data_IF_633403109676
#
_entry.id   IF_633403109676
#
_cell.length_a   1.000
_cell.length_b   1.000
_cell.length_c   1.000
_cell.angle_alpha   90.00
_cell.angle_beta   90.00
_cell.angle_gamma   90.00
#
_symmetry.space_group_name_H-M   'P 1'
#
loop_
_entity.id
_entity.type
_entity.pdbx_description
1 polymer ?
#
# COMPACT_ATOMS: atom_id res chain seq x y z
N UNK A 1 20.77 -16.02 11.58
CA UNK A 1 20.88 -15.37 12.76
C UNK A 1 19.97 -14.52 13.11
N UNK A 2 18.67 -14.75 13.50
CA UNK A 2 17.54 -13.84 13.34
C UNK A 2 17.46 -12.66 14.40
N UNK A 3 18.56 -12.86 15.00
CA UNK A 3 18.66 -11.89 16.85
C UNK A 3 18.94 -10.33 16.15
N UNK A 4 19.67 -10.00 14.56
CA UNK A 4 19.45 -8.58 14.45
C UNK A 4 18.66 -8.43 13.37
N UNK A 5 17.39 -9.41 12.73
CA UNK A 5 16.47 -9.00 12.46
C UNK A 5 15.21 -7.84 12.78
N UNK A 6 14.98 -7.58 12.30
CA UNK A 6 13.99 -6.40 12.71
C UNK A 6 12.48 -7.04 12.26
N UNK A 7 12.91 -8.35 11.93
CA UNK A 7 11.24 -9.06 11.25
C UNK A 7 11.16 -9.76 12.77
N UNK A 8 9.80 -9.01 13.49
CA UNK A 8 9.39 -9.44 14.89
C UNK A 8 7.94 -9.63 15.09
N UNK A 9 7.42 -10.83 15.73
CA UNK A 9 5.87 -10.57 15.92
C UNK A 9 5.35 -9.73 17.38
N UNK A 10 5.95 -8.51 17.45
CA UNK A 10 5.69 -7.75 18.57
C UNK A 10 5.18 -6.75 18.41
N UNK A 11 4.07 -6.26 18.73
CA UNK A 11 3.26 -4.95 18.50
C UNK A 11 3.50 -3.59 18.75
N UNK A 12 4.59 -3.87 19.30
CA UNK A 12 5.49 -2.55 19.70
C UNK A 12 6.65 -2.16 18.60
N UNK A 13 6.30 -3.30 17.39
CA UNK A 13 7.67 -3.10 16.72
C UNK A 13 7.45 -2.69 15.04
N UNK A 14 6.23 -3.01 15.52
CA UNK A 14 5.69 -2.61 13.75
C UNK A 14 6.08 -1.82 12.94
N UNK A 15 6.68 -0.92 13.24
CA UNK A 15 7.46 0.45 12.23
C UNK A 15 8.50 0.18 12.43
N UNK A 16 9.44 -1.06 12.90
CA UNK A 16 10.75 -0.94 12.97
C UNK A 16 11.56 -1.51 11.18
N UNK A 17 12.33 -0.60 10.63
CA UNK A 17 12.93 -0.70 9.75
C UNK A 17 13.81 0.30 8.78
N UNK A 18 14.46 -0.35 7.71
CA UNK A 18 15.71 0.95 7.20
C UNK A 18 14.12 1.94 6.86
N UNK A 19 15.12 3.17 6.79
CA UNK A 19 14.26 4.32 6.09
C UNK A 19 15.57 5.36 5.53
N UNK A 20 14.95 5.74 4.23
CA UNK A 20 15.76 6.85 3.67
C UNK A 20 15.38 7.84 4.58
N UNK A 21 16.26 8.82 5.40
CA UNK A 21 16.50 10.02 5.82
C UNK A 21 16.79 11.20 4.93
N UNK A 22 16.26 12.64 5.11
CA UNK A 22 16.11 13.51 4.31
C UNK A 22 16.64 14.76 5.34
N UNK A 23 17.15 15.77 4.48
CA UNK A 23 17.99 17.06 5.67
C UNK A 23 17.79 18.26 4.40
N UNK A 24 18.11 19.40 5.14
CA UNK A 24 17.97 20.51 4.41
C UNK A 24 18.81 21.10 4.49
N UNK A 25 19.84 20.43 4.64
CA UNK A 25 21.62 20.91 4.33
C UNK A 25 21.91 21.16 3.23
N UNK A 26 22.89 21.83 3.19
CA UNK A 26 23.11 21.70 1.35
C UNK A 26 24.17 20.54 1.19
N UNK A 27 23.68 20.72 -0.66
CA UNK A 27 23.27 19.47 -1.08
C UNK A 27 23.12 18.10 -0.62
N UNK A 28 21.94 18.07 0.32
CA UNK A 28 21.15 17.31 1.00
C UNK A 28 19.63 17.41 0.24
N UNK A 29 18.73 16.14 -0.39
CA UNK A 29 17.38 16.57 -0.41
C UNK A 29 16.64 16.59 0.66
N UNK A 30 15.39 17.07 0.29
CA UNK A 30 14.17 17.34 1.73
C UNK A 30 13.14 16.17 0.56
N UNK A 31 12.68 15.68 1.55
CA UNK A 31 11.72 14.76 1.44
C UNK A 31 10.61 15.16 0.86
N UNK A 32 10.73 14.31 -0.75
CA UNK A 32 9.70 14.62 -1.77
C UNK A 32 8.16 14.26 -1.72
N UNK A 33 7.42 13.54 -0.74
CA UNK A 33 6.01 12.87 0.33
C UNK A 33 5.73 14.53 1.00
N UNK A 34 6.60 15.41 1.09
CA UNK A 34 6.46 16.77 1.84
C UNK A 34 6.15 17.50 0.88
N UNK A 35 4.85 18.57 1.16
CA UNK A 35 4.13 19.45 0.56
C UNK A 35 3.59 20.64 1.49
N UNK A 36 4.97 21.65 1.76
CA UNK A 36 4.38 22.72 2.92
C UNK A 36 3.66 22.17 4.29
N UNK A 37 3.91 21.06 4.63
CA UNK A 37 3.14 20.77 5.77
C UNK A 37 1.72 20.34 5.86
N UNK A 38 1.30 19.59 6.69
CA UNK A 38 -0.13 19.38 6.37
C UNK A 38 -1.46 20.25 6.40
N UNK A 39 -1.31 21.30 6.46
CA UNK A 39 -2.09 22.40 6.46
C UNK A 39 -2.39 23.11 4.96
N UNK A 40 -1.58 23.12 4.41
CA UNK A 40 -0.68 23.19 3.05
C UNK A 40 -0.46 22.20 1.57
N UNK A 41 -0.59 21.15 2.62
CA UNK A 41 -0.54 20.34 0.95
C UNK A 41 -1.83 19.73 0.38
N UNK A 42 -1.53 19.74 -0.82
CA UNK A 42 -2.49 19.39 -2.42
C UNK A 42 -2.78 17.71 -2.06
N UNK A 43 -2.12 16.79 -1.13
CA UNK A 43 -1.74 15.18 -1.36
C UNK A 43 -3.21 14.86 -0.71
N UNK A 44 -4.43 14.25 -1.20
CA UNK A 44 -5.08 13.70 -0.74
C UNK A 44 -6.04 11.95 -0.84
N UNK A 45 -5.77 11.45 -0.11
CA UNK A 45 -5.97 10.30 0.28
C UNK A 45 -8.01 10.23 -1.54
N UNK A 46 -7.91 9.29 -1.76
CA UNK A 46 -9.57 8.90 -2.40
C UNK A 46 -10.29 8.71 -1.19
N UNK A 47 -11.81 9.42 -1.54
CA UNK A 47 -12.77 9.19 -0.52
C UNK A 47 -13.34 7.63 -0.32
N UNK A 48 -12.46 7.23 -0.99
CA UNK A 48 -12.84 5.30 -1.14
C UNK A 48 -12.16 4.84 0.02
N UNK A 49 -10.91 5.31 0.86
CA UNK A 49 -10.04 5.30 1.68
C UNK A 49 -11.00 4.68 3.03
N UNK A 50 -11.35 6.07 3.08
CA UNK A 50 -12.51 6.45 4.55
C UNK A 50 -13.69 4.79 4.43
N UNK A 51 -14.26 4.99 2.94
CA UNK A 51 -15.56 4.65 2.61
C UNK A 51 -15.66 3.14 2.69
N UNK A 52 -14.56 2.55 1.94
CA UNK A 52 -14.12 1.09 1.98
C UNK A 52 -14.00 0.34 4.00
N UNK A 53 -13.32 1.18 4.16
CA UNK A 53 -12.75 1.17 5.48
C UNK A 53 -13.78 0.17 6.54
N UNK A 54 -13.35 -0.88 6.97
CA UNK A 54 -14.26 -1.24 8.36
C UNK A 54 -14.11 -0.01 9.59
N UNK A 55 -15.71 -0.32 9.95
CA UNK A 55 -16.01 0.79 10.89
C UNK A 55 -14.61 0.43 12.13
N UNK A 56 -13.86 1.22 12.67
CA UNK A 56 -13.21 1.20 13.95
C UNK A 56 -11.97 1.21 13.42
N UNK A 57 -11.45 0.73 12.55
CA UNK A 57 -10.12 0.75 11.63
C UNK A 57 -9.23 1.53 12.20
N UNK A 58 -8.30 1.79 13.44
CA UNK A 58 -7.66 2.69 13.80
C UNK A 58 -6.29 3.36 12.68
N UNK A 59 -6.37 2.49 11.68
CA UNK A 59 -5.21 3.33 10.14
C UNK A 59 -5.63 4.45 10.00
N UNK A 60 -7.17 4.50 9.93
CA UNK A 60 -7.55 5.43 8.97
C UNK A 60 -7.30 6.53 9.94
N UNK A 61 -7.69 6.80 11.06
CA UNK A 61 -7.65 7.50 12.22
C UNK A 61 -6.57 8.10 11.95
N UNK A 62 -4.94 7.11 12.32
CA UNK A 62 -4.01 7.52 12.53
C UNK A 62 -3.46 8.31 11.36
N UNK A 63 -3.90 7.90 9.99
CA UNK A 63 -3.25 8.49 9.24
C UNK A 63 -4.04 9.47 8.08
N UNK A 64 -5.44 10.02 8.76
CA UNK A 64 -5.95 10.62 8.04
C UNK A 64 -6.96 11.93 8.77
N UNK A 65 -6.88 13.06 8.46
CA UNK A 65 -7.92 13.70 9.24
C UNK A 65 -8.38 14.54 7.83
N UNK A 66 -9.56 15.39 8.18
CA UNK A 66 -10.23 16.03 7.27
C UNK A 66 -9.67 17.80 7.11
N UNK A 67 -9.54 18.16 6.07
CA UNK A 67 -9.09 18.80 5.75
C UNK A 67 -9.92 19.92 4.69
N UNK A 68 -9.28 21.10 3.90
CA UNK A 68 -9.85 21.47 2.75
C UNK A 68 -10.27 20.80 1.53
N UNK A 69 -11.31 20.97 1.27
CA UNK A 69 -11.55 19.37 -0.39
C UNK A 69 -10.73 20.62 -1.63
N UNK A 70 -10.00 19.28 -2.25
CA UNK A 70 -9.78 19.70 -3.46
C UNK A 70 -10.22 18.76 -4.61
N UNK A 71 -10.52 19.44 -5.53
CA UNK A 71 -11.34 18.61 -7.20
C UNK A 71 -10.05 18.56 -8.13
N UNK A 72 -9.95 17.78 -8.47
CA UNK A 72 -9.01 17.31 -9.75
C UNK A 72 -9.74 16.30 -10.78
N UNK A 73 -9.69 17.07 -11.64
CA UNK A 73 -9.93 16.24 -12.82
C UNK A 73 -11.64 15.39 -12.69
N UNK A 74 -12.64 15.77 -12.28
CA UNK A 74 -13.93 15.42 -11.45
C UNK A 74 -13.67 14.77 -10.55
N UNK A 75 -12.68 14.54 -10.02
CA UNK A 75 -12.90 13.81 -8.31
C UNK A 75 -12.52 15.02 -7.33
N UNK A 76 -13.42 14.35 -6.06
CA UNK A 76 -12.58 15.67 -5.09
C UNK A 76 -12.37 14.70 -3.79
N UNK A 77 -11.44 15.20 -2.78
CA UNK A 77 -11.62 14.74 -1.77
C UNK A 77 -11.09 15.83 -0.67
N UNK A 78 -11.48 15.57 0.77
CA UNK A 78 -11.46 16.20 2.03
C UNK A 78 -10.13 15.47 2.85
N UNK A 79 -9.73 14.37 2.21
CA UNK A 79 -8.97 13.52 3.31
C UNK A 79 -7.69 13.24 2.94
N UNK A 80 -7.10 14.55 3.96
CA UNK A 80 -5.34 14.57 3.91
C UNK A 80 -4.53 13.60 4.67
N UNK A 81 -3.65 13.17 4.41
CA UNK A 81 -2.44 12.70 5.18
C UNK A 81 -1.74 13.38 6.19
N UNK A 82 -1.13 12.57 6.84
CA UNK A 82 -0.64 12.73 7.87
C UNK A 82 0.99 12.69 8.20
N UNK A 83 1.12 11.39 7.27
CA UNK A 83 2.36 10.49 7.64
C UNK A 83 3.67 11.93 7.17
N UNK A 84 3.84 12.58 6.39
CA UNK A 84 4.88 13.40 6.21
C UNK A 84 4.62 14.79 7.05
N UNK A 85 5.01 15.35 7.49
CA UNK A 85 4.45 16.93 7.90
C UNK A 85 5.94 17.68 7.88
N UNK A 86 7.06 17.07 7.70
CA UNK A 86 8.09 17.54 7.37
C UNK A 86 8.93 17.45 6.12
N UNK A 87 9.73 18.40 5.55
CA UNK A 87 10.70 18.21 4.83
C UNK A 87 11.62 17.24 5.20
N UNK A 88 12.08 16.95 6.56
CA UNK A 88 13.26 15.92 6.96
C UNK A 88 12.35 14.79 7.38
N UNK A 89 11.43 14.26 7.50
CA UNK A 89 10.24 12.84 7.79
C UNK A 89 11.09 12.04 6.52
N UNK A 90 11.47 10.86 7.65
CA UNK A 90 11.75 10.02 6.90
C UNK A 90 11.12 8.88 6.18
N UNK A 91 11.04 8.10 4.91
CA UNK A 91 10.00 7.53 4.03
C UNK A 91 10.92 6.09 4.18
N UNK A 92 10.09 4.98 5.35
CA UNK A 92 10.38 3.61 5.50
C UNK A 92 10.65 3.29 3.93
N UNK A 93 11.26 2.35 3.84
CA UNK A 93 11.26 1.55 2.67
C UNK A 93 10.53 0.02 2.93
N UNK A 94 11.00 -0.02 3.80
CA UNK A 94 10.02 -1.73 4.43
C UNK A 94 9.84 -1.76 5.74
N UNK A 95 8.76 -2.15 6.56
CA UNK A 95 8.69 -2.25 7.99
C UNK A 95 8.58 -3.37 8.13
N UNK A 96 8.71 -4.20 9.38
CA UNK A 96 8.27 -4.66 10.40
C UNK A 96 6.66 -5.43 10.03
N UNK A 97 5.77 -4.69 10.27
CA UNK A 97 4.67 -5.08 9.84
C UNK A 97 4.39 -5.60 8.50
N UNK A 98 5.08 -5.04 7.11
CA UNK A 98 4.94 -5.39 6.18
C UNK A 98 5.68 -6.48 5.72
N UNK A 99 6.67 -7.05 6.31
CA UNK A 99 7.46 -8.27 6.16
C UNK A 99 6.57 -9.46 7.09
N UNK A 100 5.88 -8.93 8.11
CA UNK A 100 5.02 -10.18 8.71
C UNK A 100 3.63 -10.09 8.06
N UNK A 101 3.72 -9.65 7.26
CA UNK A 101 2.43 -9.49 6.17
C UNK A 101 2.44 -9.90 4.75
N UNK A 102 3.68 -10.31 4.19
CA UNK A 102 4.40 -10.67 3.24
C UNK A 102 5.08 -12.07 3.90
N UNK A 103 4.74 -12.61 5.26
CA UNK A 103 4.98 -13.68 5.72
C UNK A 103 3.74 -14.85 5.60
N UNK A 104 2.68 -13.87 6.16
CA UNK A 104 1.30 -14.12 6.25
C UNK A 104 1.21 -14.51 4.17
N UNK A 105 1.68 -13.60 3.24
CA UNK A 105 1.42 -13.94 1.60
C UNK A 105 2.16 -15.34 1.70
N UNK A 106 3.40 -15.40 2.23
CA UNK A 106 4.11 -16.53 1.88
C UNK A 106 3.62 -18.19 2.14
N UNK A 107 2.34 -18.06 3.45
CA UNK A 107 2.20 -18.91 4.29
C UNK A 107 0.44 -19.43 3.29
N UNK A 108 0.11 -18.16 2.93
CA UNK A 108 -1.40 -18.80 1.80
C UNK A 108 -0.53 -19.64 0.81
N UNK A 109 0.53 -18.68 0.42
CA UNK A 109 0.45 -19.38 -0.93
C UNK A 109 1.31 -20.96 -0.67
N UNK A 110 2.19 -21.64 0.46
CA UNK A 110 2.05 -22.45 0.80
C UNK A 110 0.43 -23.61 1.20
N UNK A 111 -0.36 -22.86 1.22
CA UNK A 111 -1.37 -23.58 1.73
C UNK A 111 -1.63 -23.49 2.92
N UNK A 112 -1.19 -22.82 4.23
CA UNK A 112 -0.66 -23.14 5.14
C UNK A 112 -1.91 -21.62 5.69
N UNK A 113 -2.79 -21.61 5.28
CA UNK A 113 -4.46 -20.87 5.47
C UNK A 113 -4.56 -20.36 7.12
N UNK A 114 -4.55 -21.72 7.99
CA UNK A 114 -4.65 -21.25 9.21
C UNK A 114 -3.38 -20.27 10.45
N UNK A 115 -2.20 -20.91 9.66
CA UNK A 115 -0.93 -19.82 10.15
C UNK A 115 -1.24 -18.60 9.72
N UNK A 116 -1.79 -18.32 7.84
CA UNK A 116 -1.25 -17.04 6.97
C UNK A 116 -2.52 -16.17 8.15
N UNK A 117 -3.88 -16.95 8.00
CA UNK A 117 -4.83 -16.13 8.66
C UNK A 117 -4.28 -15.32 10.59
N UNK A 118 -3.48 -16.35 10.83
CA UNK A 118 -2.90 -15.88 12.19
C UNK A 118 -2.18 -14.71 12.12
N UNK A 119 -1.42 -14.99 11.10
CA UNK A 119 0.04 -13.92 11.38
C UNK A 119 -0.55 -12.44 10.87
N UNK A 120 -1.70 -12.48 9.81
CA UNK A 120 -2.69 -11.25 9.35
C UNK A 120 -3.59 -11.19 10.30
N UNK A 121 -4.01 -11.88 11.14
CA UNK A 121 -4.85 -11.28 12.68
C UNK A 121 -3.83 -10.79 13.48
N UNK A 122 -2.75 -10.72 13.82
CA UNK A 122 -1.97 -10.07 14.82
C UNK A 122 -1.81 -8.57 14.16
N UNK A 123 -1.56 -8.74 12.86
CA UNK A 123 -1.34 -7.05 12.03
C UNK A 123 -2.62 -6.71 12.50
N UNK A 124 -4.03 -6.73 11.82
CA UNK A 124 -5.36 -6.66 12.07
C UNK A 124 -5.38 -6.07 14.07
N UNK A 125 -5.65 -6.93 14.47
CA UNK A 125 -5.49 -6.64 15.92
C UNK A 125 -3.99 -5.43 16.42
N UNK A 126 -3.37 -5.62 16.20
CA UNK A 126 -2.14 -4.65 16.71
C UNK A 126 -2.13 -3.29 15.94
N UNK A 127 -2.36 -3.43 14.72
CA UNK A 127 -1.89 -2.28 13.85
C UNK A 127 -3.56 -1.59 13.63
N UNK A 128 -4.31 -2.69 13.19
CA UNK A 128 -5.62 -1.76 12.76
C UNK A 128 -6.79 -1.78 14.32
N UNK A 129 -6.36 -2.31 14.99
CA UNK A 129 -7.30 -2.55 16.48
C UNK A 129 -8.90 -3.33 15.83
N UNK A 130 -8.76 -4.27 14.79
CA UNK A 130 -10.08 -4.38 14.39
C UNK A 130 -10.40 -6.01 15.16
N UNK A 131 -11.24 -6.90 15.35
CA UNK A 131 -11.28 -8.17 15.90
C UNK A 131 -11.34 -8.68 14.70
N UNK A 132 -10.16 -10.18 15.32
CA UNK A 132 -9.86 -11.35 14.15
C UNK A 132 -10.52 -11.46 13.48
N UNK A 133 -10.16 -11.91 11.95
CA UNK A 133 -11.12 -12.87 11.21
C UNK A 133 -11.20 -14.04 11.80
N UNK A 134 -11.83 -14.95 11.26
CA UNK A 134 -12.22 -16.41 11.98
C UNK A 134 -12.38 -17.22 10.49
N UNK A 135 -12.33 -16.75 9.40
CA UNK A 135 -12.29 -18.23 8.52
C UNK A 135 -11.33 -18.04 7.36
N UNK A 136 -10.88 -19.40 7.25
CA UNK A 136 -9.56 -19.71 7.05
C UNK A 136 -9.86 -20.78 5.61
N UNK A 137 -11.13 -20.32 4.77
CA UNK A 137 -10.78 -20.19 3.28
C UNK A 137 -10.21 -19.26 2.67
N UNK A 138 -9.34 -19.82 1.70
CA UNK A 138 -8.14 -19.66 0.96
C UNK A 138 -8.41 -18.33 0.49
N UNK A 139 -9.36 -17.63 -0.70
CA UNK A 139 -9.79 -16.59 -0.60
C UNK A 139 -10.31 -15.66 0.32
N UNK A 140 -10.72 -15.96 1.43
CA UNK A 140 -11.20 -15.26 2.70
C UNK A 140 -9.89 -14.99 3.46
N UNK A 141 -8.89 -15.47 3.76
CA UNK A 141 -7.62 -15.19 3.91
C UNK A 141 -6.89 -14.64 2.83
N UNK A 142 -6.74 -14.51 2.02
CA UNK A 142 -6.15 -13.52 0.97
C UNK A 142 -6.43 -12.24 0.79
N UNK A 143 -8.14 -12.04 1.12
CA UNK A 143 -8.61 -10.88 1.46
C UNK A 143 -8.42 -10.11 1.94
N UNK A 144 -8.24 -11.41 3.92
CA UNK A 144 -7.91 -10.38 4.78
C UNK A 144 -6.57 -10.08 4.40
N UNK A 145 -5.60 -10.62 4.46
CA UNK A 145 -4.15 -9.93 3.93
C UNK A 145 -4.49 -9.04 3.63
N UNK A 146 -4.65 -8.73 1.68
CA UNK A 146 -4.50 -7.77 1.27
C UNK A 146 -5.55 -6.39 1.73
N UNK A 147 -6.44 -6.62 3.04
CA UNK A 147 -6.91 -5.46 3.06
C UNK A 147 -5.78 -5.09 4.45
N UNK A 148 -5.28 -6.11 5.09
CA UNK A 148 -4.56 -5.08 5.99
C UNK A 148 -2.88 -4.26 5.59
N UNK A 149 -2.63 -5.31 4.13
CA UNK A 149 -1.70 -4.85 3.40
C UNK A 149 -2.17 -3.47 3.02
N UNK A 150 -3.14 -3.15 2.46
CA UNK A 150 -3.85 -1.75 2.03
C UNK A 150 -4.07 -0.36 3.31
N UNK A 151 -4.25 -0.98 4.37
CA UNK A 151 -4.40 0.02 5.47
C UNK A 151 -3.12 -0.12 6.61
N UNK A 152 -2.65 -0.97 6.58
CA UNK A 152 -1.07 -0.84 7.18
C UNK A 152 0.02 0.05 6.43
N UNK A 153 0.01 -0.38 5.17
CA UNK A 153 0.88 0.64 4.18
C UNK A 153 0.29 1.72 3.69
N UNK A 154 -1.10 2.24 3.91
CA UNK A 154 -1.24 3.17 3.37
C UNK A 154 -0.41 4.79 3.37
N UNK A 155 -0.42 5.14 2.26
CA UNK A 155 0.88 6.28 1.79
C UNK A 155 2.21 6.26 2.55
N UNK A 156 2.08 4.85 2.46
CA UNK A 156 4.00 4.32 2.93
C UNK A 156 4.48 3.65 1.79
N UNK A 157 3.58 2.73 1.02
CA UNK A 157 3.73 1.80 0.11
C UNK A 157 2.86 1.81 -1.18
N UNK A 158 3.44 1.40 -2.20
CA UNK A 158 2.41 1.54 -3.72
C UNK A 158 2.17 0.18 -3.95
N UNK A 159 2.21 -1.18 -3.29
CA UNK A 159 1.90 -2.36 -3.40
C UNK A 159 0.15 -2.43 -3.92
N UNK A 160 -0.18 -1.90 -2.98
CA UNK A 160 -1.64 -2.07 -3.32
C UNK A 160 -1.93 -3.04 -4.88
N UNK A 161 -1.82 -2.17 -6.03
CA UNK A 161 -1.79 -2.28 -7.65
C UNK A 161 -0.57 -3.87 -7.67
N UNK A 162 0.17 -3.35 -7.19
CA UNK A 162 1.19 -4.63 -7.58
C UNK A 162 -0.06 -6.05 -6.93
N UNK A 163 -0.06 -6.02 -6.25
CA UNK A 163 -0.83 -7.37 -5.15
C UNK A 163 -2.18 -7.28 -6.00
N UNK A 164 -2.85 -6.48 -6.33
CA UNK A 164 -4.49 -6.38 -7.10
C UNK A 164 -3.40 -7.55 -8.55
N UNK A 165 -2.60 -7.20 -9.14
CA UNK A 165 -2.75 -7.42 -10.53
C UNK A 165 -1.82 -8.74 -10.23
N UNK A 166 -1.06 -8.99 -8.94
CA UNK A 166 -0.16 -10.46 -8.65
C UNK A 166 -1.35 -11.43 -8.62
N UNK A 167 -2.47 -11.36 -8.08
CA UNK A 167 -3.36 -12.06 -7.34
C UNK A 167 -4.64 -11.55 -8.04
N UNK A 168 -4.65 -11.71 -9.10
CA UNK A 168 -5.59 -11.54 -10.73
C UNK A 168 -7.06 -10.87 -10.35
N UNK A 169 -6.83 -9.90 -9.12
CA UNK A 169 -8.08 -8.85 -8.40
C UNK A 169 -8.40 -7.47 -9.83
N UNK A 170 -7.86 -7.30 -10.51
CA UNK A 170 -7.60 -5.96 -11.26
C UNK A 170 -9.01 -6.22 -11.85
N UNK A 171 -9.95 -7.13 -12.48
CA UNK A 171 -10.71 -7.32 -13.47
C UNK A 171 -12.07 -8.32 -12.41
N UNK A 172 -12.09 -8.01 -10.98
CA UNK A 172 -12.98 -8.62 -9.63
C UNK A 172 -13.86 -7.42 -9.97
N UNK A 173 -15.09 -7.78 -10.29
CA UNK A 173 -16.21 -6.63 -9.52
C UNK A 173 -17.26 -7.50 -8.95
N UNK A 174 -17.64 -6.94 -7.65
CA UNK A 174 -16.74 -5.96 -6.76
C UNK A 174 -15.17 -6.47 -6.76
N UNK A 175 -13.85 -5.94 -6.48
CA UNK A 175 -13.11 -6.11 -6.00
C UNK A 175 -13.01 -6.09 -4.47
N UNK A 176 -12.01 -7.49 -3.93
CA UNK A 176 -11.81 -7.09 -2.41
C UNK A 176 -11.47 -5.80 -2.32
N UNK A 177 -11.94 -5.04 -0.79
CA UNK A 177 -11.19 -4.04 -0.32
C UNK A 177 -9.95 -3.53 -0.05
N UNK A 178 -8.66 -5.05 -0.27
CA UNK A 178 -7.59 -4.54 -0.39
C UNK A 178 -7.27 -4.12 -1.07
N UNK A 179 -7.68 -4.40 -2.30
CA UNK A 179 -6.99 -4.22 -3.47
C UNK A 179 -8.14 -2.69 -4.74
N UNK A 180 -9.53 -2.92 -4.15
CA UNK A 180 -10.04 -2.33 -5.21
C UNK A 180 -10.34 -2.11 -6.38
N UNK A 181 -10.78 -1.15 -7.09
CA UNK A 181 -11.60 -1.14 -8.71
C UNK A 181 -9.96 -0.81 -9.19
N UNK A 182 -9.26 -1.33 -10.13
CA UNK A 182 -7.99 -0.75 -10.31
C UNK A 182 -7.92 -0.75 -11.65
N UNK A 183 -9.05 -0.21 -12.42
CA UNK A 183 -9.55 -0.25 -14.16
C UNK A 183 -9.72 1.38 -14.97
N UNK A 184 -9.18 1.59 -15.60
CA UNK A 184 -9.29 2.96 -16.55
C UNK A 184 -11.03 3.18 -16.63
N UNK A 185 -10.86 3.95 -17.24
CA UNK A 185 -12.43 4.95 -17.16
C UNK A 185 -13.43 4.30 -18.24
N UNK A 186 -12.66 2.96 -19.11
CA UNK A 186 -13.61 2.09 -19.97
C UNK A 186 -13.69 0.69 -19.30
N UNK A 187 -13.49 0.64 -17.93
CA UNK A 187 -13.60 -0.16 -16.83
C UNK A 187 -12.12 -1.78 -17.97
N UNK A 188 -11.22 -0.99 -18.20
CA UNK A 188 -10.25 -2.18 -18.90
C UNK A 188 -9.17 -2.18 -17.57
N UNK A 189 -8.95 -3.44 -17.18
CA UNK A 189 -7.78 -3.41 -16.06
C UNK A 189 -6.74 -2.99 -16.74
N UNK A 190 -6.11 -2.19 -16.06
CA UNK A 190 -4.49 -1.56 -16.02
C UNK A 190 -3.08 -2.59 -15.59
N UNK A 191 -2.74 -3.23 -16.55
CA UNK A 191 -2.09 -4.62 -15.95
C UNK A 191 -0.41 -3.80 -16.22
N UNK A 192 0.03 -3.08 -16.69
CA UNK A 192 1.40 -2.22 -17.17
C UNK A 192 1.48 -1.18 -17.29
N UNK A 193 2.06 -0.47 -16.79
CA UNK A 193 2.39 1.35 -17.18
C UNK A 193 2.90 1.12 -18.71
N UNK A 194 2.28 1.94 -19.14
CA UNK A 194 2.73 2.16 -20.72
C UNK A 194 4.32 2.62 -21.11
N UNK A 195 5.02 1.78 -22.30
CA UNK A 195 6.46 2.34 -22.15
C UNK A 195 5.81 4.07 -22.67
N UNK A 196 7.33 4.17 -22.51
CA UNK A 196 7.10 5.62 -22.80
C UNK A 196 7.65 6.10 -23.92
N UNK A 197 6.66 7.27 -25.00
CA UNK A 197 6.70 7.53 -25.97
C UNK A 197 8.46 7.79 -26.71
N UNK A 198 9.08 8.30 -25.91
CA UNK A 198 10.00 8.25 -26.45
C UNK A 198 10.79 7.35 -26.25
N UNK A 199 10.92 6.40 -25.65
CA UNK A 199 11.62 5.09 -25.27
C UNK A 199 11.06 4.43 -26.63
N UNK A 200 9.67 4.27 -26.96
CA UNK A 200 9.31 3.26 -28.27
C UNK A 200 9.71 4.04 -29.79
N UNK A 201 9.97 5.35 -29.62
CA UNK A 201 10.15 5.99 -30.94
C UNK A 201 11.85 5.80 -30.93
N UNK A 202 12.82 6.19 -29.68
CA UNK A 202 14.19 5.68 -29.86
C UNK A 202 14.25 3.62 -30.73
N UNK A 203 13.54 3.32 -30.86
CA UNK A 203 13.81 1.64 -31.10
C UNK A 203 12.48 1.64 -32.10
N UNK A 204 12.40 2.82 -33.07
CA UNK A 204 11.59 2.51 -34.16
C UNK A 204 10.48 1.75 -34.13
N UNK A 205 9.80 2.10 -32.69
CA UNK A 205 8.78 1.12 -32.31
C UNK A 205 8.88 -0.77 -31.83
N UNK A 206 10.02 -1.03 -32.47
CA UNK A 206 10.59 -2.32 -31.93
C UNK A 206 10.59 -2.77 -31.07
N UNK A 207 9.61 -2.79 -29.87
CA UNK A 207 9.49 -3.06 -28.62
C UNK A 207 9.85 -4.82 -28.22
N UNK A 208 10.11 -5.81 -29.39
CA UNK A 208 10.53 -6.79 -29.13
C UNK A 208 11.78 -7.62 -28.42
N UNK A 209 12.63 -6.59 -28.25
CA UNK A 209 14.03 -6.26 -27.43
C UNK A 209 13.57 -5.85 -26.16
N UNK A 210 12.86 -5.74 -25.51
CA UNK A 210 12.44 -5.37 -23.96
C UNK A 210 11.79 -6.71 -23.27
N UNK A 211 11.30 -7.23 -24.18
CA UNK A 211 10.12 -8.49 -23.82
C UNK A 211 11.04 -9.55 -22.83
N UNK A 212 11.71 -9.42 -21.72
CA UNK A 212 12.05 -10.35 -21.25
C UNK A 212 10.64 -11.69 -21.93
N UNK A 213 11.25 -12.72 -22.41
CA UNK A 213 10.38 -13.73 -22.56
C UNK A 213 9.76 -14.43 -21.20
N UNK A 214 8.73 -14.38 -21.13
CA UNK A 214 8.24 -15.22 -19.96
C UNK A 214 8.67 -16.31 -19.75
N UNK A 215 9.23 -16.90 -18.68
CA UNK A 215 9.37 -18.44 -18.72
C UNK A 215 8.14 -19.24 -19.02
#
# INVERSE_FOLDING_TARGET
>A
DLAVSFLVQDATKLELGPAHTYSTGTGDAQNGLWDQGLEKTAFRANTKVVSEARPGDQRVVRKLVTGSSIAVQGFASDQVFTLYPDATTPTPIITNKELLLLQAEVNWGRGSYPTALAEANFIRTNDGGLAAATSVVPDSVLNTILYEKRYSLLWQSGTRWLDARMFGKLNVNPPPVGVGTEQDPGGVPVWNFPIPFNEAAARNNDLTKQACTLP
#
